data_IF_646061299976
#
_entry.id   IF_646061299976
#
_cell.length_a   1.000
_cell.length_b   1.000
_cell.length_c   1.000
_cell.angle_alpha   90.00
_cell.angle_beta   90.00
_cell.angle_gamma   90.00
#
_symmetry.space_group_name_H-M   'P 1'
#
loop_
_entity.id
_entity.type
_entity.pdbx_description
1 polymer ?
#
# COMPACT_ATOMS: atom_id res chain seq x y z
N UNK A 1 -28.15 0.87 9.46
CA UNK A 1 -27.90 1.28 11.28
C UNK A 1 -27.31 2.64 11.05
N UNK A 2 -27.05 3.84 11.99
CA UNK A 2 -26.75 4.72 11.83
C UNK A 2 -25.22 4.85 12.17
N UNK A 3 -24.39 5.05 11.50
CA UNK A 3 -23.08 4.41 11.83
C UNK A 3 -22.21 5.75 12.63
N UNK A 4 -22.60 5.82 13.71
CA UNK A 4 -22.04 7.18 15.11
C UNK A 4 -20.64 6.75 15.00
N UNK A 5 -19.62 7.66 14.44
CA UNK A 5 -18.24 8.01 14.21
C UNK A 5 -17.80 8.59 15.65
N UNK A 6 -17.40 7.59 16.43
CA UNK A 6 -16.92 7.97 17.74
C UNK A 6 -16.46 9.39 18.15
N UNK A 7 -17.04 10.53 19.07
CA UNK A 7 -16.40 11.54 19.15
C UNK A 7 -14.79 11.52 19.04
N UNK A 8 -14.13 10.19 19.92
CA UNK A 8 -12.63 9.55 19.81
C UNK A 8 -12.61 8.24 19.47
N UNK A 9 -11.97 7.69 18.19
CA UNK A 9 -11.99 6.59 18.04
C UNK A 9 -10.80 5.65 18.82
N UNK A 10 -10.34 6.45 19.49
CA UNK A 10 -9.17 5.60 20.50
C UNK A 10 -9.79 4.82 21.24
N UNK A 11 -11.00 4.91 21.89
CA UNK A 11 -11.70 4.33 22.64
C UNK A 11 -12.33 3.56 22.20
N UNK A 12 -13.15 3.40 20.62
CA UNK A 12 -13.91 2.88 19.92
C UNK A 12 -13.98 1.04 20.76
N UNK A 13 -14.42 0.25 20.73
CA UNK A 13 -13.71 -1.02 20.81
C UNK A 13 -13.13 -1.50 19.70
N UNK A 14 -13.83 -1.42 18.67
CA UNK A 14 -12.93 -2.26 17.25
C UNK A 14 -12.04 -1.70 16.70
N UNK A 15 -11.31 -0.43 17.06
CA UNK A 15 -10.19 0.13 17.34
C UNK A 15 -9.20 -0.23 17.98
N UNK A 16 -9.80 -0.96 19.15
CA UNK A 16 -9.15 -1.27 20.48
C UNK A 16 -8.03 -2.47 19.68
N UNK A 17 -9.51 -3.68 19.65
CA UNK A 17 -8.65 -4.44 18.99
C UNK A 17 -8.01 -4.74 17.59
N UNK A 18 -8.09 -3.86 16.93
CA UNK A 18 -7.56 -3.72 15.56
C UNK A 18 -6.18 -3.15 15.87
N UNK A 19 -5.96 -2.24 16.63
CA UNK A 19 -4.44 -1.53 17.18
C UNK A 19 -3.80 -2.91 18.05
N UNK A 20 -4.33 -3.32 19.05
CA UNK A 20 -3.87 -4.52 19.60
C UNK A 20 -3.48 -5.93 18.60
N UNK A 21 -3.77 -5.91 17.73
CA UNK A 21 -3.85 -6.94 16.60
C UNK A 21 -1.88 -7.14 16.06
N UNK A 22 -1.04 -8.13 16.80
CA UNK A 22 0.40 -8.47 16.95
C UNK A 22 0.69 -9.28 15.33
N UNK A 23 0.71 -8.18 14.67
CA UNK A 23 1.36 -8.90 13.27
C UNK A 23 2.73 -9.26 13.41
N UNK A 24 3.89 -8.86 14.18
CA UNK A 24 4.93 -10.00 14.54
C UNK A 24 5.21 -10.27 15.53
N UNK A 25 5.62 -11.37 15.46
CA UNK A 25 5.59 -13.06 16.60
C UNK A 25 6.82 -12.11 17.44
N UNK A 26 7.91 -11.31 17.04
CA UNK A 26 8.85 -11.29 17.85
C UNK A 26 9.83 -12.27 17.69
N UNK A 27 9.88 -13.23 17.25
CA UNK A 27 10.94 -14.55 17.51
C UNK A 27 10.94 -15.04 16.03
N UNK A 28 10.33 -14.77 14.96
CA UNK A 28 10.61 -15.22 13.61
C UNK A 28 11.99 -14.22 13.06
N UNK A 29 13.06 -15.05 12.42
CA UNK A 29 13.79 -14.27 12.31
C UNK A 29 13.22 -13.12 10.75
N UNK A 30 12.31 -13.56 9.94
CA UNK A 30 11.41 -12.85 9.18
C UNK A 30 9.95 -13.35 9.32
N UNK A 31 9.85 -11.74 10.31
CA UNK A 31 8.62 -11.59 11.03
C UNK A 31 7.50 -10.32 9.77
N UNK A 32 6.55 -10.50 10.17
CA UNK A 32 5.52 -10.09 8.91
C UNK A 32 5.92 -8.61 8.48
N UNK A 33 6.52 -7.59 9.43
CA UNK A 33 6.80 -6.28 8.77
C UNK A 33 8.39 -7.08 7.93
N UNK A 34 9.11 -7.50 8.70
CA UNK A 34 10.67 -8.05 7.64
C UNK A 34 10.54 -8.26 6.17
N UNK A 35 9.07 -8.89 6.11
CA UNK A 35 8.85 -9.73 4.79
C UNK A 35 7.79 -9.00 4.08
N UNK A 36 7.21 -8.25 4.61
CA UNK A 36 6.50 -6.77 3.61
C UNK A 36 7.15 -5.78 2.84
N UNK A 37 8.73 -5.58 3.89
CA UNK A 37 9.72 -4.62 3.41
C UNK A 37 10.67 -5.33 2.76
N UNK A 38 10.81 -6.89 2.33
CA UNK A 38 11.82 -7.90 1.73
C UNK A 38 11.22 -7.32 0.56
N UNK A 39 9.45 -7.90 0.21
CA UNK A 39 8.56 -8.51 -0.67
C UNK A 39 8.62 -7.04 -1.84
N UNK A 40 8.18 -5.89 -0.96
CA UNK A 40 8.16 -4.29 -1.77
C UNK A 40 9.33 -3.88 -1.64
N UNK A 41 10.34 -4.05 -1.66
CA UNK A 41 11.74 -3.11 -1.73
C UNK A 41 11.34 -2.48 -0.56
N UNK A 42 11.30 -1.91 0.33
CA UNK A 42 11.11 -0.79 1.47
C UNK A 42 11.89 -1.06 2.29
N UNK A 43 12.03 -0.10 2.74
CA UNK A 43 12.98 0.56 3.96
C UNK A 43 12.11 -0.20 5.34
N UNK A 44 12.94 -0.95 5.73
CA UNK A 44 11.92 -1.72 7.25
C UNK A 44 10.88 -0.68 7.90
N UNK A 45 11.38 0.70 8.26
CA UNK A 45 10.96 1.20 9.09
C UNK A 45 9.65 2.04 8.06
N UNK A 46 9.71 1.88 6.78
CA UNK A 46 8.54 2.71 6.18
C UNK A 46 7.63 1.23 6.19
N UNK A 47 7.61 0.18 6.17
CA UNK A 47 7.15 -0.98 6.88
C UNK A 47 6.12 -1.21 8.02
N UNK A 48 6.93 -0.88 8.66
CA UNK A 48 5.87 -0.62 10.26
C UNK A 48 5.14 0.93 9.70
N UNK A 49 5.23 1.77 9.43
CA UNK A 49 4.29 3.28 9.01
C UNK A 49 3.25 2.21 8.66
N UNK A 50 3.65 1.59 6.91
CA UNK A 50 2.25 1.51 6.43
C UNK A 50 1.70 -0.09 7.17
N UNK A 51 2.28 -1.06 7.94
CA UNK A 51 1.42 -1.32 9.13
C UNK A 51 -0.04 -0.40 10.11
N UNK A 52 0.82 0.74 10.39
CA UNK A 52 0.04 1.49 11.09
C UNK A 52 -1.10 2.23 10.43
N UNK A 53 -1.05 2.35 9.23
CA UNK A 53 -2.20 2.76 8.16
C UNK A 53 -2.67 1.33 7.66
N UNK A 54 -2.14 0.07 7.85
CA UNK A 54 -3.46 -1.04 7.31
C UNK A 54 -4.18 -1.14 8.54
N UNK A 55 -3.65 -0.61 9.96
CA UNK A 55 -4.78 -0.75 10.65
C UNK A 55 -5.90 0.05 10.95
N UNK A 56 -5.32 1.28 10.24
CA UNK A 56 -6.40 2.47 10.02
C UNK A 56 -7.71 1.99 9.33
N UNK A 57 -6.72 1.27 7.73
CA UNK A 57 -7.97 1.11 6.77
C UNK A 57 -9.00 0.48 7.09
N UNK A 58 -8.23 -0.66 8.02
CA UNK A 58 -8.91 -1.85 8.75
C UNK A 58 -10.37 -0.74 9.47
N UNK A 59 -10.36 -0.16 10.27
CA UNK A 59 -10.99 0.76 11.05
C UNK A 59 -12.05 1.65 10.17
N UNK A 60 -11.71 1.75 8.93
CA UNK A 60 -11.88 2.45 7.61
C UNK A 60 -13.08 1.67 7.37
N UNK A 61 -12.69 0.38 7.08
CA UNK A 61 -13.91 -0.65 6.76
C UNK A 61 -14.91 -1.16 7.40
N UNK A 62 -15.18 -0.64 8.82
CA UNK A 62 -16.18 -0.73 10.13
C UNK A 62 -16.77 0.80 9.46
N UNK A 63 -16.32 1.89 9.60
CA UNK A 63 -16.75 2.92 10.32
C UNK A 63 -16.61 4.01 9.40
N UNK A 64 -16.32 4.06 7.98
CA UNK A 64 -16.73 4.85 6.62
C UNK A 64 -18.13 5.00 6.40
N UNK A 65 -19.18 3.82 6.60
CA UNK A 65 -20.02 3.89 6.45
C UNK A 65 -19.99 3.82 4.93
N UNK A 66 -19.32 3.56 3.92
CA UNK A 66 -19.24 3.03 2.77
C UNK A 66 -18.17 2.11 2.11
N UNK A 67 -18.20 1.62 0.90
CA UNK A 67 -17.17 0.87 0.80
C UNK A 67 -15.87 1.58 0.39
N UNK A 68 -14.96 1.18 1.21
CA UNK A 68 -13.71 1.90 1.32
C UNK A 68 -12.44 1.31 0.01
N UNK A 69 -11.74 1.98 -0.23
CA UNK A 69 -10.38 1.33 -1.38
C UNK A 69 -8.99 1.86 -0.42
N UNK A 70 -8.05 0.19 -0.28
CA UNK A 70 -6.92 0.84 0.32
C UNK A 70 -6.11 2.15 -0.93
N UNK A 71 -4.89 2.47 -0.36
CA UNK A 71 -3.49 2.97 -0.87
C UNK A 71 -2.91 1.36 -1.73
N UNK A 72 -2.08 1.96 -2.24
CA UNK A 72 -1.44 0.32 -2.87
C UNK A 72 -0.36 -0.25 -1.63
N UNK A 73 0.31 0.64 -0.79
CA UNK A 73 1.12 0.01 0.22
C UNK A 73 0.62 -0.19 1.10
N UNK A 74 -1.20 0.14 1.28
CA UNK A 74 -1.90 -0.65 2.36
C UNK A 74 -2.30 -1.45 1.92
N UNK A 75 -2.66 -2.15 0.42
CA UNK A 75 -3.16 -3.50 -0.08
C UNK A 75 -2.11 -4.14 0.05
N UNK A 76 -1.16 -3.55 -0.24
CA UNK A 76 -0.29 -5.02 -0.41
C UNK A 76 0.17 -5.61 1.42
N UNK A 77 -0.08 -4.22 2.72
CA UNK A 77 0.16 -5.08 3.75
C UNK A 77 -0.96 -5.89 3.79
N UNK A 78 -2.23 -5.71 3.79
CA UNK A 78 -3.76 -6.56 3.26
C UNK A 78 -3.39 -7.85 2.43
N UNK A 79 -2.60 -7.75 1.35
CA UNK A 79 -2.23 -9.02 0.83
C UNK A 79 -1.63 -9.58 1.39
N UNK A 80 -0.74 -9.17 2.42
CA UNK A 80 0.55 -10.01 3.23
C UNK A 80 -0.22 -10.93 4.05
N UNK A 81 -1.38 -9.91 5.30
CA UNK A 81 -2.12 -10.70 6.15
C UNK A 81 -3.08 -11.44 5.85
N UNK A 82 -3.48 -11.26 4.28
CA UNK A 82 -4.42 -12.54 3.56
C UNK A 82 -3.91 -14.08 4.00
N UNK A 83 -1.99 -13.71 3.13
CA UNK A 83 -1.32 -15.37 3.23
C UNK A 83 -0.84 -15.45 4.23
N UNK A 84 -0.96 -14.95 5.58
CA UNK A 84 -1.12 -15.03 7.16
C UNK A 84 -2.54 -16.19 7.47
N UNK A 85 -3.30 -16.92 6.98
CA UNK A 85 -4.74 -17.36 7.22
C UNK A 85 -4.56 -17.50 8.55
N UNK A 86 -3.57 -18.04 9.27
CA UNK A 86 -4.51 -18.01 10.71
C UNK A 86 -4.77 -16.81 11.54
N UNK A 87 -3.77 -15.87 11.11
CA UNK A 87 -3.54 -14.53 12.14
C UNK A 87 -4.62 -13.99 11.24
N UNK A 88 -5.10 -14.26 9.72
CA UNK A 88 -6.38 -13.40 9.19
C UNK A 88 -7.76 -14.05 9.94
N UNK A 89 -7.69 -14.77 9.51
CA UNK A 89 -9.02 -15.39 9.83
C UNK A 89 -9.19 -16.26 11.63
N UNK A 90 -8.36 -16.58 12.22
CA UNK A 90 -8.10 -17.08 13.72
C UNK A 90 -8.25 -15.86 14.52
N UNK A 91 -7.17 -15.02 14.21
CA UNK A 91 -6.82 -13.78 15.35
C UNK A 91 -7.45 -12.49 14.60
N UNK A 92 -8.07 -12.56 13.77
CA UNK A 92 -8.38 -11.04 13.35
C UNK A 92 -9.72 -11.47 12.94
N UNK A 93 -10.12 -11.88 11.64
CA UNK A 93 -11.59 -11.60 11.14
C UNK A 93 -12.58 -11.98 12.16
N UNK A 94 -12.56 -12.78 12.98
CA UNK A 94 -13.45 -13.68 14.22
C UNK A 94 -13.97 -12.79 14.57
N UNK A 95 -12.96 -11.61 15.06
CA UNK A 95 -13.90 -10.33 15.73
C UNK A 95 -13.52 -9.40 15.54
N UNK A 96 -13.95 -8.93 13.60
CA UNK A 96 -14.74 -7.91 13.20
C UNK A 96 -16.16 -8.17 13.29
N UNK A 97 -16.84 -7.14 13.34
CA UNK A 97 -17.69 -6.91 12.74
C UNK A 97 -18.53 -7.56 11.06
N UNK A 98 -17.54 -7.29 10.27
CA UNK A 98 -17.79 -8.05 9.04
C UNK A 98 -16.29 -9.11 8.83
N UNK A 99 -17.19 -9.66 7.87
CA UNK A 99 -16.15 -10.60 7.35
C UNK A 99 -15.62 -9.95 6.01
N UNK A 100 -14.00 -9.99 6.23
CA UNK A 100 -12.96 -9.02 5.46
C UNK A 100 -12.38 -9.50 4.39
N UNK A 101 -13.53 -9.83 3.22
CA UNK A 101 -13.09 -10.32 1.90
C UNK A 101 -12.18 -9.65 1.37
N UNK A 102 -11.60 -9.67 0.21
CA UNK A 102 -10.72 -9.27 -0.41
C UNK A 102 -10.89 -9.57 -1.93
N UNK A 103 -11.52 -8.92 -2.62
CA UNK A 103 -12.12 -9.30 -4.10
C UNK A 103 -11.61 -8.25 -5.43
N UNK A 104 -10.60 -9.18 -6.18
CA UNK A 104 -9.83 -8.58 -7.15
C UNK A 104 -10.86 -7.68 -8.11
N UNK A 105 -10.41 -6.30 -8.53
CA UNK A 105 -10.86 -5.56 -9.81
C UNK A 105 -11.22 -6.47 -11.17
N UNK A 106 -12.57 -6.22 -11.61
CA UNK A 106 -13.22 -6.40 -12.29
C UNK A 106 -12.78 -6.02 -13.65
N UNK A 107 -11.68 -5.07 -13.25
CA UNK A 107 -11.06 -4.40 -14.65
C UNK A 107 -12.12 -3.35 -15.75
N UNK A 108 -12.00 -2.45 -16.33
CA UNK A 108 -12.81 -1.87 -17.21
C UNK A 108 -12.64 -0.09 -16.88
N UNK A 109 -13.41 0.25 -17.67
CA UNK A 109 -12.91 2.32 -16.96
C UNK A 109 -13.78 2.62 -16.07
N UNK A 110 -15.66 1.54 -16.53
CA UNK A 110 -16.15 1.54 -14.80
C UNK A 110 -15.74 1.07 -13.52
N UNK A 111 -15.29 -0.15 -13.97
CA UNK A 111 -14.39 -0.51 -12.39
C UNK A 111 -13.34 0.87 -11.91
N UNK A 112 -12.78 1.21 -12.68
CA UNK A 112 -11.64 2.38 -11.98
C UNK A 112 -12.48 3.32 -11.80
N UNK A 113 -13.11 4.04 -12.47
CA UNK A 113 -13.68 5.22 -12.07
C UNK A 113 -14.93 4.63 -10.71
N UNK A 114 -15.04 3.71 -10.76
CA UNK A 114 -15.96 3.56 -9.25
C UNK A 114 -14.24 3.40 -7.62
N UNK A 115 -13.37 2.75 -8.30
CA UNK A 115 -12.19 2.72 -7.40
C UNK A 115 -11.36 4.31 -7.28
N UNK A 116 -11.87 5.13 -8.22
CA UNK A 116 -11.03 6.39 -7.84
C UNK A 116 -11.93 6.80 -7.26
N UNK A 117 -13.55 7.53 -7.47
CA UNK A 117 -14.48 7.80 -6.45
C UNK A 117 -13.90 6.68 -4.66
N UNK A 118 -14.02 5.79 -4.88
CA UNK A 118 -14.27 5.24 -3.35
C UNK A 118 -12.97 5.66 -2.46
N UNK A 119 -11.75 5.69 -3.29
CA UNK A 119 -10.99 6.29 -2.98
C UNK A 119 -10.46 7.71 -2.17
N UNK A 120 -11.20 8.42 -3.27
CA UNK A 120 -11.42 9.76 -2.27
C UNK A 120 -12.19 9.95 -1.40
N UNK A 121 -13.57 9.21 -1.22
CA UNK A 121 -13.83 9.02 0.00
C UNK A 121 -12.90 8.55 1.06
N UNK A 122 -12.32 7.02 0.83
CA UNK A 122 -11.55 7.04 1.97
C UNK A 122 -10.72 7.77 2.58
N UNK A 123 -10.44 8.67 1.71
CA UNK A 123 -8.94 9.97 2.37
C UNK A 123 -10.15 10.81 3.19
N UNK A 124 -11.65 11.14 2.24
CA UNK A 124 -12.27 11.92 3.83
C UNK A 124 -12.85 11.48 4.32
N UNK A 125 -13.01 10.31 4.54
CA UNK A 125 -13.24 9.14 5.96
C UNK A 125 -12.07 8.94 6.73
N UNK A 126 -11.42 9.34 6.37
CA UNK A 126 -9.63 9.21 6.90
C UNK A 126 -9.54 10.76 8.09
N UNK A 127 -9.70 11.69 7.09
CA UNK A 127 -9.71 12.83 8.12
C UNK A 127 -10.76 13.16 8.86
N UNK A 128 -11.99 12.46 8.32
CA UNK A 128 -12.84 13.14 9.43
C UNK A 128 -12.97 12.56 10.80
N UNK A 129 -12.74 10.85 11.04
CA UNK A 129 -12.70 9.85 11.64
C UNK A 129 -11.12 9.74 12.61
N UNK A 130 -9.96 10.42 11.88
CA UNK A 130 -8.69 10.73 12.29
C UNK A 130 -8.53 12.19 13.20
N UNK A 131 -8.89 13.04 12.51
CA UNK A 131 -8.75 14.14 12.53
C UNK A 131 -7.76 15.01 12.34
N UNK A 132 -6.78 14.25 11.39
CA UNK A 132 -5.86 14.52 10.40
C UNK A 132 -5.87 14.28 8.74
N UNK A 133 -4.40 14.76 8.03
CA UNK A 133 -4.54 14.28 6.85
C UNK A 133 -3.33 12.91 6.84
N UNK A 134 -3.64 11.96 5.86
CA UNK A 134 -3.53 10.74 5.92
C UNK A 134 -1.79 10.78 5.34
N UNK A 135 -0.51 10.11 5.65
CA UNK A 135 0.58 10.43 5.34
C UNK A 135 0.53 10.25 3.61
N UNK A 136 1.10 11.39 3.02
CA UNK A 136 0.98 10.94 1.60
C UNK A 136 2.00 10.33 0.32
N UNK A 137 3.19 9.46 1.23
CA UNK A 137 3.87 8.67 1.13
C UNK A 137 3.44 7.61 1.20
N UNK A 138 2.17 7.07 1.84
CA UNK A 138 1.56 6.29 2.19
C UNK A 138 -0.65 5.99 1.26
N UNK A 139 -0.12 7.60 1.62
CA UNK A 139 -1.93 7.79 0.93
C UNK A 139 -1.48 8.83 -0.32
N UNK A 140 -1.00 8.31 -1.22
CA UNK A 140 -0.88 9.62 -2.08
C UNK A 140 -2.34 9.98 -3.27
N UNK A 141 -2.17 11.34 -3.61
CA UNK A 141 -3.21 11.49 -4.46
C UNK A 141 -4.31 10.90 -5.14
N UNK A 142 -5.58 10.94 -5.48
CA UNK A 142 -6.36 10.26 -6.17
C UNK A 142 -5.71 9.77 -7.61
N UNK A 143 -5.52 10.74 -8.47
CA UNK A 143 -4.77 11.07 -9.76
C UNK A 143 -3.31 10.73 -9.78
N UNK A 144 -2.13 10.26 -8.45
CA UNK A 144 -1.27 9.94 -8.23
C UNK A 144 -1.52 8.26 -8.40
N UNK A 145 -2.29 8.00 -7.40
CA UNK A 145 -2.93 6.82 -7.28
C UNK A 145 -3.18 5.99 -8.39
N UNK A 146 -3.77 6.14 -9.36
CA UNK A 146 -4.85 5.88 -10.36
C UNK A 146 -3.95 6.72 -11.86
N UNK A 147 -2.61 7.07 -11.91
CA UNK A 147 -2.28 7.08 -12.95
C UNK A 147 -2.25 6.22 -13.64
N UNK A 148 -2.55 7.06 -15.17
CA UNK A 148 -2.56 6.11 -16.86
C UNK A 148 -1.47 5.35 -16.91
N UNK A 149 -1.58 4.45 -17.21
CA UNK A 149 -0.61 3.37 -17.64
C UNK A 149 0.25 2.67 -17.02
N UNK A 150 0.01 2.59 -15.70
CA UNK A 150 0.37 2.08 -14.39
C UNK A 150 0.24 0.47 -14.96
N UNK A 151 1.62 -0.61 -14.57
CA UNK A 151 1.91 -1.96 -14.99
C UNK A 151 2.30 -2.47 -13.77
N UNK A 152 2.09 -3.19 -13.24
CA UNK A 152 2.79 -4.13 -11.72
C UNK A 152 3.06 -5.55 -12.19
N UNK A 153 4.26 -5.88 -12.01
CA UNK A 153 5.12 -6.85 -12.60
C UNK A 153 5.40 -7.49 -11.36
N UNK A 154 5.34 -8.92 -10.79
CA UNK A 154 6.88 -9.01 -9.85
C UNK A 154 8.06 -9.63 -10.75
N UNK A 155 9.06 -9.29 -10.78
CA UNK A 155 10.06 -9.02 -11.11
C UNK A 155 11.39 -9.84 -9.95
N UNK A 156 12.40 -11.15 -10.92
CA UNK A 156 13.15 -11.03 -9.78
C UNK A 156 14.23 -10.36 -9.78
N UNK A 157 14.69 -9.39 -8.85
CA UNK A 157 15.58 -8.54 -8.77
C UNK A 157 17.17 -9.07 -9.00
N UNK A 158 17.33 -10.16 -8.86
CA UNK A 158 18.63 -10.76 -8.93
C UNK A 158 19.21 -11.14 -10.11
N UNK A 159 18.12 -10.82 -11.39
CA UNK A 159 18.22 -10.96 -13.00
C UNK A 159 18.22 -9.72 -13.43
N UNK A 160 17.53 -9.40 -12.81
CA UNK A 160 17.21 -7.69 -13.57
C UNK A 160 17.67 -6.46 -13.12
N UNK A 161 18.02 -5.47 -13.43
CA UNK A 161 18.75 -4.30 -13.15
C UNK A 161 17.03 -3.23 -13.78
N UNK A 162 16.23 -2.89 -12.25
CA UNK A 162 15.32 -1.60 -12.45
C UNK A 162 15.99 -0.38 -12.73
N UNK A 163 15.84 0.67 -13.69
CA UNK A 163 15.81 2.02 -13.41
C UNK A 163 14.78 2.63 -13.20
N UNK A 164 14.68 4.10 -13.07
CA UNK A 164 14.07 5.04 -13.45
C UNK A 164 13.88 5.31 -14.57
N UNK A 165 12.92 6.01 -15.22
CA UNK A 165 13.17 5.85 -16.66
C UNK A 165 13.91 7.67 -16.99
N UNK A 166 13.97 8.18 -15.92
CA UNK A 166 15.17 9.67 -16.17
C UNK A 166 16.33 9.05 -15.93
N UNK A 167 16.52 8.23 -15.04
CA UNK A 167 18.13 7.58 -14.71
C UNK A 167 18.57 6.87 -15.86
N UNK A 168 17.53 6.05 -16.32
CA UNK A 168 17.39 4.97 -17.75
C UNK A 168 18.18 5.95 -19.10
N UNK A 169 17.34 7.17 -18.92
CA UNK A 169 17.93 7.90 -20.30
C UNK A 169 19.31 8.97 -20.18
N UNK A 170 19.33 8.93 -18.77
CA UNK A 170 20.89 9.97 -18.62
C UNK A 170 21.98 8.72 -18.43
N UNK A 171 21.69 7.33 -18.27
CA UNK A 171 22.77 6.66 -18.65
C UNK A 171 23.38 6.59 -19.72
N UNK A 172 22.20 5.89 -20.56
CA UNK A 172 22.03 5.86 -22.26
C UNK A 172 22.55 6.98 -23.25
N UNK A 173 22.22 8.45 -22.30
CA UNK A 173 23.08 9.70 -22.86
C UNK A 173 24.48 9.62 -22.66
N UNK A 174 24.42 9.48 -21.32
CA UNK A 174 26.54 9.41 -21.58
C UNK A 174 26.86 8.57 -21.68
N UNK A 175 26.83 6.94 -22.11
CA UNK A 175 27.28 6.05 -22.60
C UNK A 175 27.06 6.58 -24.24
N UNK A 176 26.43 6.75 -24.78
CA UNK A 176 26.83 7.32 -26.10
C UNK A 176 27.33 8.76 -26.23
N UNK A 177 27.48 9.28 -25.36
CA UNK A 177 28.62 10.91 -25.37
C UNK A 177 29.87 10.16 -25.28
N UNK A 178 30.20 9.16 -24.16
CA UNK A 178 31.33 8.45 -24.27
C UNK A 178 31.99 7.29 -25.69
N UNK A 179 30.91 7.45 -26.59
CA UNK A 179 31.30 6.48 -27.75
C UNK A 179 31.69 7.41 -28.54
N UNK A 180 30.71 8.86 -28.87
CA UNK A 180 31.25 9.75 -29.65
C UNK A 180 32.79 10.65 -29.27
N UNK A 181 32.79 10.17 -27.88
CA UNK A 181 34.37 10.98 -27.72
C UNK A 181 35.50 9.98 -28.38
N UNK A 182 35.27 8.62 -27.91
CA UNK A 182 35.89 7.67 -28.24
C UNK A 182 36.36 7.62 -29.73
N UNK A 183 35.26 7.50 -30.40
CA UNK A 183 34.96 7.71 -32.13
C UNK A 183 36.24 8.69 -32.71
N UNK A 184 35.98 9.85 -31.79
CA UNK A 184 36.68 11.16 -32.34
C UNK A 184 38.17 10.91 -32.24
N UNK A 185 38.37 9.78 -30.80
CA UNK A 185 39.93 9.47 -30.52
C UNK A 185 41.00 8.63 -31.04
N UNK A 186 39.96 7.83 -32.43
CA UNK A 186 40.85 7.30 -33.34
C UNK A 186 41.46 8.32 -34.38
N UNK A 187 43.03 7.89 -34.30
CA UNK A 187 44.07 8.41 -35.06
C UNK A 187 43.58 7.94 -36.91
N UNK A 188 44.00 8.87 -37.72
CA UNK A 188 43.38 8.82 -39.06
C UNK A 188 44.60 7.44 -39.93
#
# INVERSE_FOLDING_TARGET
MEIKVPEDYTRDPVWLKIRGLELDDGISQLTFSKRLAQENRWAHWFALEVIDEYKKFLYLKVRAGHPVTPSVQVDQAWHLHLIYTRLYWDDFAKDMPFEPHHDPSKGGMAENDKFIDWYSKTLESYQRIFGMDPPVNIWPDPKERFRENQSWQWLDMSQHIILDQKMGYLVLMIAFLFFLILGWLRPI
#
